data_IF_307951516505
#
_entry.id   IF_307951516505
#
_cell.length_a   1.000
_cell.length_b   1.000
_cell.length_c   1.000
_cell.angle_alpha   90.00
_cell.angle_beta   90.00
_cell.angle_gamma   90.00
#
_symmetry.space_group_name_H-M   'P 1'
#
loop_
_entity.id
_entity.type
_entity.pdbx_description
1 polymer ?
#
# COMPACT_ATOMS: atom_id res chain seq x y z
N UNK A 1 -1.95 0.74 2.85
CA UNK A 1 -1.16 0.65 1.62
C UNK A 1 -0.51 2.04 1.76
N UNK A 2 -1.49 3.27 2.03
CA UNK A 2 -0.74 4.60 2.44
C UNK A 2 0.58 4.49 3.09
N UNK A 3 0.69 3.99 4.40
CA UNK A 3 1.42 3.56 5.81
C UNK A 3 2.64 3.01 4.72
N UNK A 4 2.92 1.99 3.77
CA UNK A 4 3.84 0.81 3.51
C UNK A 4 4.31 1.58 1.98
N UNK A 5 3.48 2.22 1.85
CA UNK A 5 4.36 3.45 0.64
C UNK A 5 5.44 4.56 0.80
N UNK A 6 4.75 5.26 2.13
CA UNK A 6 5.63 6.14 3.06
C UNK A 6 6.57 5.00 3.87
N UNK A 7 6.80 3.76 4.06
CA UNK A 7 8.17 3.69 3.92
C UNK A 7 8.69 2.47 2.82
N UNK A 8 8.81 3.31 2.00
CA UNK A 8 9.42 2.46 1.01
C UNK A 8 9.11 0.96 0.41
N UNK A 9 8.07 1.04 0.56
CA UNK A 9 7.52 -0.92 0.36
C UNK A 9 8.03 -1.78 1.15
N UNK A 10 8.72 -1.44 2.35
CA UNK A 10 9.25 -2.30 3.46
C UNK A 10 7.87 -2.48 4.49
N UNK A 11 7.42 -3.77 4.06
CA UNK A 11 6.71 -4.28 5.12
C UNK A 11 7.00 -4.37 6.56
N UNK A 12 8.40 -4.48 6.91
CA UNK A 12 9.07 -4.55 8.37
C UNK A 12 8.67 -2.96 8.93
N UNK A 13 9.29 -1.74 7.96
CA UNK A 13 9.01 -0.41 8.66
C UNK A 13 7.57 -0.02 9.32
N UNK A 14 6.63 -0.74 7.87
CA UNK A 14 5.30 -0.72 8.27
C UNK A 14 4.65 -1.27 9.46
N UNK A 15 4.63 -2.32 9.38
CA UNK A 15 5.02 -2.98 10.71
C UNK A 15 4.95 -2.35 12.14
N UNK A 16 6.03 -2.11 12.28
CA UNK A 16 6.05 -1.31 13.44
C UNK A 16 5.00 0.28 13.67
N UNK A 17 4.99 0.66 12.35
CA UNK A 17 4.65 2.15 12.64
C UNK A 17 2.84 1.96 12.53
N UNK A 18 2.42 0.45 11.83
CA UNK A 18 1.16 0.37 12.23
C UNK A 18 0.80 -0.30 13.82
N UNK A 19 1.67 -1.17 14.66
CA UNK A 19 1.97 -1.91 15.67
C UNK A 19 1.16 -3.05 15.34
N UNK A 20 1.77 -3.61 14.53
CA UNK A 20 1.25 -5.18 13.86
C UNK A 20 2.41 -6.01 13.73
N UNK A 21 2.07 -7.30 13.29
CA UNK A 21 3.17 -7.72 12.88
C UNK A 21 3.16 -8.02 11.65
N UNK A 22 4.66 -8.32 10.56
CA UNK A 22 5.23 -7.85 9.24
C UNK A 22 4.09 -8.64 8.86
N UNK A 23 3.48 -10.05 9.14
CA UNK A 23 2.60 -10.93 8.38
C UNK A 23 1.33 -10.46 7.61
N UNK A 24 0.61 -9.36 9.25
CA UNK A 24 -0.57 -8.69 8.97
C UNK A 24 -0.22 -7.49 8.02
N UNK A 25 1.05 -6.72 7.59
CA UNK A 25 0.64 -5.95 6.50
C UNK A 25 1.21 -6.83 5.03
N UNK A 26 1.82 -8.27 5.10
CA UNK A 26 1.97 -8.72 3.72
C UNK A 26 0.38 -9.14 3.89
N UNK A 27 -0.10 -10.13 4.04
CA UNK A 27 -1.55 -10.46 4.32
C UNK A 27 -2.42 -9.20 3.64
N UNK A 28 -2.43 -7.84 4.15
CA UNK A 28 -3.15 -6.85 3.87
C UNK A 28 -3.02 -6.60 2.21
N UNK A 29 -1.48 -6.76 1.92
CA UNK A 29 -1.42 -6.11 0.62
C UNK A 29 -1.49 -7.43 -0.59
N UNK A 30 -1.69 -8.21 0.04
CA UNK A 30 -1.15 -9.58 -0.97
C UNK A 30 -3.72 -9.39 -0.90
N UNK A 31 -4.51 -9.49 -0.12
CA UNK A 31 -6.01 -9.06 -0.24
C UNK A 31 -5.72 -7.83 -0.70
N UNK A 32 -4.95 -6.47 -1.19
CA UNK A 32 -5.31 -5.57 -1.64
C UNK A 32 -5.27 -5.99 -3.31
N UNK A 33 -4.45 -6.61 -3.66
CA UNK A 33 -4.03 -6.94 -5.21
C UNK A 33 -5.13 -7.98 -5.38
N UNK A 34 -5.56 -8.64 -4.59
CA UNK A 34 -7.07 -9.98 -4.65
C UNK A 34 -8.27 -8.98 -5.09
N UNK A 35 -8.49 -8.28 -4.52
CA UNK A 35 -9.57 -7.24 -4.83
C UNK A 35 -9.28 -6.08 -5.67
N UNK A 36 -8.35 -5.66 -6.42
CA UNK A 36 -8.55 -4.88 -6.94
C UNK A 36 -7.83 -4.97 -8.63
N UNK A 37 -7.26 -6.20 -9.20
CA UNK A 37 -6.55 -7.09 -9.90
C UNK A 37 -4.99 -6.51 -9.93
N UNK A 38 -4.43 -5.47 -9.09
CA UNK A 38 -3.69 -4.67 -9.62
C UNK A 38 -2.42 -5.35 -8.67
N UNK A 39 -1.57 -5.28 -9.21
CA UNK A 39 -0.35 -6.19 -8.87
C UNK A 39 0.85 -5.10 -8.37
N UNK A 40 1.26 -5.08 -6.58
CA UNK A 40 2.26 -3.54 -6.06
C UNK A 40 3.36 -4.23 -6.45
N UNK A 41 3.98 -5.82 -7.19
CA UNK A 41 5.30 -5.64 -8.22
C UNK A 41 5.49 -5.42 -9.30
N UNK A 42 4.09 -4.72 -10.03
CA UNK A 42 4.61 -4.58 -10.94
C UNK A 42 4.53 -2.76 -11.24
N UNK A 43 5.68 -1.81 -11.75
CA UNK A 43 5.58 -1.06 -11.86
C UNK A 43 4.85 0.44 -12.25
N UNK A 44 3.98 -0.48 -12.94
CA UNK A 44 2.68 0.76 -13.86
C UNK A 44 1.79 0.62 -12.57
N UNK A 45 1.04 -0.67 -12.06
CA UNK A 45 0.08 -0.35 -11.41
C UNK A 45 0.37 0.15 -9.95
N UNK A 46 2.20 0.12 -9.19
CA UNK A 46 2.13 0.69 -8.14
C UNK A 46 2.07 2.26 -8.89
N UNK A 47 2.68 2.72 -9.38
CA UNK A 47 2.58 4.45 -9.94
C UNK A 47 1.02 4.65 -9.76
N UNK A 48 -0.02 3.87 -10.57
CA UNK A 48 -1.15 4.11 -10.84
C UNK A 48 -2.32 4.16 -9.35
N UNK A 49 -1.55 3.01 -8.48
CA UNK A 49 -1.94 3.13 -7.11
C UNK A 49 -1.57 4.38 -6.18
N UNK A 50 -0.43 4.91 -6.48
CA UNK A 50 0.29 6.37 -5.70
C UNK A 50 -0.42 7.11 -6.27
N UNK A 51 -0.36 7.74 -7.51
CA UNK A 51 -1.36 8.34 -7.84
C UNK A 51 -2.61 8.54 -7.49
N UNK A 52 -3.64 7.62 -7.76
CA UNK A 52 -4.75 7.56 -6.84
C UNK A 52 -4.90 7.98 -5.62
N UNK A 53 -4.19 7.13 -4.41
CA UNK A 53 -3.90 7.80 -3.19
C UNK A 53 -3.50 8.87 -2.94
N UNK A 54 -2.75 9.59 -3.88
CA UNK A 54 -2.09 11.32 -3.68
C UNK A 54 -3.64 11.92 -4.36
N UNK A 55 -4.00 12.11 -5.27
CA UNK A 55 -5.32 12.46 -5.49
C UNK A 55 -6.57 12.64 -4.60
N UNK A 56 -6.79 11.21 -3.67
CA UNK A 56 -7.56 11.41 -2.63
C UNK A 56 -7.42 12.55 -1.52
N UNK A 57 -6.09 13.03 -1.28
CA UNK A 57 -5.77 13.64 -0.63
C UNK A 57 -6.17 15.03 -0.67
N UNK A 58 -6.41 14.97 -2.05
CA UNK A 58 -5.81 16.42 -3.05
C UNK A 58 -8.07 17.14 -3.39
N UNK A 59 -8.66 15.83 -3.20
CA UNK A 59 -10.12 15.50 -3.39
C UNK A 59 -10.72 16.57 -2.51
N UNK A 60 -11.37 17.63 -2.22
CA UNK A 60 -12.35 17.56 -1.27
C UNK A 60 -13.31 16.42 -0.69
N UNK A 61 -14.01 16.50 0.53
CA UNK A 61 -14.33 15.18 1.14
C UNK A 61 -15.86 15.59 0.83
#
# INVERSE_FOLDING_TARGET
LATWLACDGSAQRASRRLYCHRNTVLNRLRRYEQLTGRSLSRPFDLVEVTLALTARKLLPR
#
